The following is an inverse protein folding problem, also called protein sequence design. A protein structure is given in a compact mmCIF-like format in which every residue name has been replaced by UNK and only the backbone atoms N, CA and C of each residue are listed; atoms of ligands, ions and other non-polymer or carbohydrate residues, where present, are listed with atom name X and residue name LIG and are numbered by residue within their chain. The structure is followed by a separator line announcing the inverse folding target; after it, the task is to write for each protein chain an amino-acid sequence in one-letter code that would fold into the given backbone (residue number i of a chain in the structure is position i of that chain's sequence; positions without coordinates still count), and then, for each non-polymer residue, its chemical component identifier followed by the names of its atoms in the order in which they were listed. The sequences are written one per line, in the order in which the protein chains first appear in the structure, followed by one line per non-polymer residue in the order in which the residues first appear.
data_IF_053385829094
#
_entry.id   IF_053385829094
#
_cell.length_a   1.000
_cell.length_b   1.000
_cell.length_c   1.000
_cell.angle_alpha   90.00
_cell.angle_beta   90.00
_cell.angle_gamma   90.00
#
_symmetry.space_group_name_H-M   'P 1'
#
loop_
_entity.id
_entity.type
_entity.pdbx_description
1 polymer ?
#
# COMPACT_ATOMS: atom_id res chain seq x y z
N UNK A 1 4.85 4.92 -11.21
CA UNK A 1 3.96 5.70 -9.94
C UNK A 1 4.65 5.81 -8.37
N UNK A 2 5.58 6.62 -7.91
CA UNK A 2 5.37 6.54 -6.38
C UNK A 2 4.05 6.71 -5.94
N UNK A 3 3.90 6.01 -4.82
CA UNK A 3 2.51 6.56 -4.14
C UNK A 3 2.57 6.83 -2.57
N UNK A 4 2.66 7.13 -1.37
CA UNK A 4 2.78 6.95 -0.16
C UNK A 4 1.35 6.21 0.44
N UNK A 5 1.36 5.82 1.58
CA UNK A 5 0.74 5.13 2.47
C UNK A 5 0.94 5.18 3.99
N UNK A 6 -0.20 5.33 4.11
CA UNK A 6 -0.63 5.77 5.91
C UNK A 6 -0.30 4.15 6.35
N UNK A 7 0.01 4.07 7.55
CA UNK A 7 0.91 2.35 7.73
C UNK A 7 1.06 2.63 9.23
N UNK A 8 0.47 1.53 10.26
CA UNK A 8 1.01 1.11 11.48
C UNK A 8 1.71 -0.60 11.28
N UNK A 9 2.99 -0.03 12.47
CA UNK A 9 3.69 -1.05 12.36
C UNK A 9 3.59 -2.63 12.72
N UNK A 10 2.87 -2.92 13.60
CA UNK A 10 2.19 -4.33 14.01
C UNK A 10 1.40 -4.82 12.97
N UNK A 11 0.53 -4.17 11.59
CA UNK A 11 0.03 -4.99 10.50
C UNK A 11 1.00 -4.87 9.81
N UNK A 12 1.41 -3.82 9.25
CA UNK A 12 1.96 -3.52 8.10
C UNK A 12 3.48 -4.53 7.82
N UNK A 13 4.06 -4.56 9.16
CA UNK A 13 5.38 -5.06 9.58
C UNK A 13 5.27 -6.77 9.37
N UNK A 14 4.32 -7.14 9.53
CA UNK A 14 3.74 -8.79 9.74
C UNK A 14 2.81 -9.10 8.45
N UNK A 15 2.64 -8.49 7.30
CA UNK A 15 2.63 -8.56 6.38
C UNK A 15 3.08 -9.64 5.02
N UNK A 16 2.83 -10.57 5.25
CA UNK A 16 2.96 -11.86 4.25
C UNK A 16 2.48 -12.33 2.88
N UNK A 17 1.39 -12.00 2.60
CA UNK A 17 0.50 -11.89 1.87
C UNK A 17 -0.67 -11.59 1.48
N UNK A 18 -1.73 -12.06 0.48
CA UNK A 18 -2.68 -11.50 0.11
C UNK A 18 -3.13 -9.93 -0.08
N UNK A 19 -4.38 -9.51 -0.44
CA UNK A 19 -5.27 -7.94 -0.63
C UNK A 19 -5.21 -7.91 1.04
N UNK A 20 -4.20 -6.85 1.20
CA UNK A 20 -3.72 -5.97 2.30
C UNK A 20 -5.10 -4.68 2.50
N UNK A 21 -5.66 -4.87 3.59
CA UNK A 21 -7.19 -4.10 3.60
C UNK A 21 -7.20 -3.03 5.23
N UNK A 22 -6.07 -3.63 6.05
CA UNK A 22 -5.82 -2.55 7.24
C UNK A 22 -5.76 -1.15 7.15
N UNK A 23 -6.59 -0.48 7.76
CA UNK A 23 -6.16 0.89 7.51
C UNK A 23 -5.96 1.56 8.78
N UNK A 24 -4.96 2.28 9.24
CA UNK A 24 -4.80 3.21 10.71
C UNK A 24 -5.09 4.38 10.06
N UNK A 25 -5.65 5.35 11.23
CA UNK A 25 -5.93 6.93 10.72
C UNK A 25 -5.17 7.12 10.20
N UNK A 26 -5.26 8.27 9.43
CA UNK A 26 -4.49 8.86 8.99
C UNK A 26 -3.36 9.91 9.44
N UNK A 27 -4.26 10.42 11.18
CA UNK A 27 -3.75 11.09 11.89
C UNK A 27 -3.36 10.58 13.35
N UNK A 28 -3.69 8.94 13.12
CA UNK A 28 -3.00 8.53 14.55
C UNK A 28 -1.28 8.60 14.76
N UNK A 29 -1.43 8.52 15.96
CA UNK A 29 -0.08 8.85 16.78
C UNK A 29 0.90 7.66 16.27
N UNK A 30 0.26 6.25 16.23
CA UNK A 30 1.01 5.12 15.76
C UNK A 30 1.07 5.32 14.17
N UNK A 31 0.50 6.08 13.36
CA UNK A 31 0.48 5.55 11.60
C UNK A 31 2.01 6.73 11.43
N UNK A 32 2.84 5.76 9.84
CA UNK A 32 3.48 6.06 9.41
C UNK A 32 3.44 6.59 8.09
N UNK A 33 4.17 7.19 7.36
CA UNK A 33 3.81 7.68 6.12
C UNK A 33 5.11 6.87 5.22
N UNK A 34 4.72 5.63 4.55
CA UNK A 34 5.88 4.77 3.39
C UNK A 34 5.57 5.09 2.22
N UNK A 35 7.05 5.46 1.67
CA UNK A 35 6.84 5.47 0.01
C UNK A 35 6.95 4.24 -0.38
N UNK A 36 6.25 4.01 -1.22
CA UNK A 36 6.03 2.57 -2.16
C UNK A 36 6.20 2.87 -3.68
N UNK A 37 6.29 2.08 -4.34
CA UNK A 37 6.62 2.13 -6.31
C UNK A 37 5.12 1.48 -6.29
N UNK A 38 3.91 2.16 -6.94
CA UNK A 38 3.28 1.29 -7.77
C UNK A 38 3.69 0.63 -9.06
N UNK A 39 3.11 -0.43 -9.11
CA UNK A 39 3.99 -1.60 -10.50
C UNK A 39 2.59 -1.63 -11.33
N UNK A 40 1.27 -1.87 -11.09
CA UNK A 40 -0.16 -2.42 -11.09
C UNK A 40 -1.31 -2.45 -10.73
N UNK A 41 -2.30 -2.93 -11.08
CA UNK A 41 -3.17 -3.02 -10.73
C UNK A 41 -3.61 -4.90 -10.99
N UNK A 42 -4.70 -5.05 -10.61
CA UNK A 42 -5.39 -6.53 -10.81
C UNK A 42 -6.15 -6.86 -9.72
N UNK A 43 -6.31 -8.24 -10.01
CA UNK A 43 -7.60 -9.21 -8.56
C UNK A 43 -6.90 -9.68 -8.10
N UNK A 44 -6.97 -10.35 -7.09
CA UNK A 44 -6.29 -11.38 -6.49
C UNK A 44 -7.35 -11.53 -5.13
N UNK A 45 -8.44 -12.24 -6.21
CA UNK A 45 -9.80 -12.96 -5.59
C UNK A 45 -10.77 -10.77 -5.53
N UNK A 46 -10.18 -10.67 -4.92
CA UNK A 46 -11.01 -8.67 -4.69
C UNK A 46 -9.62 -7.73 -5.80
N UNK A 47 -10.39 -6.39 -6.10
CA UNK A 47 -9.39 -5.34 -7.05
C UNK A 47 -8.31 -4.99 -6.16
N UNK A 48 -7.03 -5.38 -6.49
CA UNK A 48 -5.73 -4.65 -5.61
C UNK A 48 -5.25 -4.10 -6.55
N UNK A 49 -4.36 -3.02 -6.23
CA UNK A 49 -3.19 -2.21 -6.51
C UNK A 49 -1.79 -3.03 -5.88
N UNK A 50 -0.97 -3.24 -7.09
CA UNK A 50 0.27 -3.67 -7.11
C UNK A 50 1.53 -2.82 -6.44
N UNK A 51 1.98 -3.16 -5.72
CA UNK A 51 2.89 -2.09 -4.70
C UNK A 51 4.24 -3.06 -4.98
N UNK A 52 5.39 -2.50 -5.32
CA UNK A 52 6.87 -2.55 -4.82
C UNK A 52 7.07 -2.24 -3.61
N UNK A 53 7.67 -2.69 -2.45
CA UNK A 53 8.55 -2.38 -1.42
C UNK A 53 9.83 -2.70 -1.67
N UNK A 54 10.62 -1.67 -0.46
CA UNK A 54 12.08 -1.64 -0.26
C UNK A 54 12.75 -2.50 0.10
N UNK A 55 11.97 -3.29 1.25
CA UNK A 55 12.66 -4.24 2.10
C UNK A 55 12.86 -5.75 2.00
N UNK A 56 13.30 -5.57 0.57
CA UNK A 56 13.59 -6.78 0.24
C UNK A 56 12.34 -8.23 -0.23
N UNK A 57 12.72 -9.19 -0.19
CA UNK A 57 11.52 -10.54 -0.68
C UNK A 57 11.25 -10.95 0.31
N UNK A 58 11.73 -11.06 1.48
CA UNK A 58 11.11 -11.37 2.77
C UNK A 58 9.64 -10.55 3.23
N UNK A 59 9.65 -9.54 2.78
CA UNK A 59 8.59 -8.97 2.71
C UNK A 59 7.22 -9.07 1.78
N UNK A 60 6.09 -9.42 2.38
CA UNK A 60 4.92 -10.07 1.63
C UNK A 60 5.15 -11.00 0.70
N UNK A 61 4.82 -11.01 -0.84
CA UNK A 61 4.79 -11.69 -1.47
C UNK A 61 5.70 -11.57 -2.79
N UNK A 62 7.13 -12.12 -2.17
CA UNK A 62 8.47 -11.82 -2.89
C UNK A 62 8.88 -10.39 -2.96
N UNK A 63 8.14 -9.42 -1.77
CA UNK A 63 8.89 -7.90 -1.71
C UNK A 63 7.88 -6.62 -2.74
N UNK A 64 6.15 -7.66 -2.92
CA UNK A 64 5.14 -6.92 -3.25
C UNK A 64 4.30 -7.30 -2.26
N UNK A 65 3.32 -6.01 -2.24
CA UNK A 65 2.03 -5.90 -1.59
C UNK A 65 1.16 -5.88 -2.65
N UNK A 66 -0.04 -6.36 -2.36
CA UNK A 66 -1.36 -6.51 -3.21
C UNK A 66 -2.67 -5.92 -2.20
N UNK A 67 -2.29 -4.31 -2.66
CA UNK A 67 -3.48 -3.14 -1.74
C UNK A 67 -4.85 -3.51 -1.81
N UNK A 68 -5.68 -3.28 -1.13
CA UNK A 68 -7.35 -3.40 -1.38
C UNK A 68 -7.07 -2.07 -2.63
N UNK A 69 -8.57 -2.12 -3.41
CA UNK A 69 -8.62 -1.36 -4.49
C UNK A 69 -10.20 -0.82 -4.31
N UNK A 70 -10.72 0.23 -5.04
CA UNK A 70 -11.96 0.52 -5.32
C UNK A 70 -12.19 0.27 -3.85
N UNK A 71 -12.37 1.27 -2.76
CA UNK A 71 -12.68 1.07 -1.55
C UNK A 71 -13.99 2.02 -0.92
N UNK A 72 -14.55 3.08 -2.27
CA UNK A 72 -15.00 4.02 -1.96
C UNK A 72 -14.69 5.35 -1.61
N UNK A 73 -13.76 4.85 -0.79
CA UNK A 73 -13.67 6.20 0.27
C UNK A 73 -12.48 7.41 -0.94
N UNK A 74 -12.55 8.30 -0.46
CA UNK A 74 -11.75 9.29 -1.31
C UNK A 74 -10.42 9.69 -1.52
N UNK A 75 -9.70 8.94 -0.19
CA UNK A 75 -8.25 8.44 0.24
C UNK A 75 -7.83 7.01 -0.81
N UNK A 76 -8.93 6.12 -0.63
CA UNK A 76 -8.58 4.60 -0.91
C UNK A 76 -8.01 4.47 0.57
N UNK A 77 -7.80 2.97 0.29
CA UNK A 77 -6.90 2.34 1.33
C UNK A 77 -5.97 2.82 2.15
N UNK A 78 -5.25 3.19 2.73
CA UNK A 78 -3.87 3.26 3.40
C UNK A 78 -3.84 4.90 3.00
N UNK A 79 -4.73 5.51 2.51
CA UNK A 79 -4.36 7.15 2.05
C UNK A 79 -3.63 6.70 0.20
N UNK A 80 -3.62 6.06 -0.15
CA UNK A 80 -2.67 5.31 -1.30
C UNK A 80 -2.86 6.69 -2.45
N UNK A 81 -4.45 7.53 -2.41
CA UNK A 81 -4.58 8.34 -3.40
C UNK A 81 -4.25 9.99 -3.02
N UNK A 82 -3.48 10.26 -1.82
CA UNK A 82 -3.25 11.77 -1.77
C UNK A 82 -1.90 12.09 -2.07
N UNK A 83 -1.02 11.03 -2.59
CA UNK A 83 0.14 11.90 -3.13
C UNK A 83 1.25 10.88 -3.90
N UNK A 84 0.19 10.85 -5.21
CA UNK A 84 0.44 9.78 -6.33
C UNK A 84 1.66 10.95 -7.58
N UNK A 85 3.28 10.29 -7.17
CA UNK A 85 3.78 11.05 -8.37
C UNK A 85 4.60 10.34 -8.95
N UNK A 86 4.68 11.03 -10.59
CA UNK A 86 5.73 10.15 -11.14
C UNK A 86 6.56 11.35 -12.15
N UNK A 87 7.74 10.90 -12.80
CA UNK A 87 8.44 11.54 -13.45
C UNK A 87 8.48 12.09 -14.49
N UNK A 88 8.43 13.20 -15.19
CA UNK A 88 8.41 13.44 -16.41
C UNK A 88 9.75 13.46 -16.91
N UNK A 89 9.57 12.61 -18.33
CA UNK A 89 10.26 12.93 -19.28
C UNK A 89 10.49 13.68 -20.42
#
# INVERSE_FOLDING_TARGET
VVVTLAVDGPHFDQYTGGVYSHEPGFYDKNTALHGMLLVGYGKHGEDCWILQNSYGTDFGDEGFMYLKRGTGKALGCCSILVSPTYPKV
#
